data_IF_102994147747
#
_entry.id   IF_102994147747
#
_cell.length_a   1.000
_cell.length_b   1.000
_cell.length_c   1.000
_cell.angle_alpha   90.00
_cell.angle_beta   90.00
_cell.angle_gamma   90.00
#
_symmetry.space_group_name_H-M   'P 1'
#
loop_
_entity.id
_entity.type
_entity.pdbx_description
1 polymer ?
#
# COMPACT_ATOMS: atom_id res chain seq x y z
N UNK A 1 7.07 -16.96 0.30
CA UNK A 1 5.94 -16.21 -1.04
C UNK A 1 4.79 -17.19 -0.57
N UNK A 2 3.30 -16.27 -0.11
CA UNK A 2 2.45 -16.73 -0.24
C UNK A 2 1.50 -16.63 -1.82
N UNK A 3 1.04 -17.66 -2.12
CA UNK A 3 0.58 -18.08 -3.39
C UNK A 3 -0.97 -17.36 -3.39
N UNK A 4 -1.59 -16.77 -4.12
CA UNK A 4 -3.20 -16.45 -3.64
C UNK A 4 -4.07 -17.51 -4.74
N UNK A 5 -4.06 -18.57 -4.14
CA UNK A 5 -4.93 -19.03 -4.44
C UNK A 5 -6.55 -18.99 -4.82
N UNK A 6 -7.06 -19.50 -5.70
CA UNK A 6 -8.75 -19.17 -6.18
C UNK A 6 -8.91 -18.70 -4.60
N UNK A 7 -9.76 -17.65 -4.43
CA UNK A 7 -10.91 -17.18 -3.64
C UNK A 7 -11.33 -15.97 -4.50
N UNK A 8 -12.80 -16.56 -4.61
CA UNK A 8 -13.94 -15.34 -4.94
C UNK A 8 -13.34 -14.11 -4.27
N UNK A 9 -12.53 -14.00 -2.92
CA UNK A 9 -12.34 -12.76 -2.22
C UNK A 9 -11.40 -11.86 -2.83
N UNK A 10 -11.48 -10.68 -3.01
CA UNK A 10 -10.38 -9.81 -2.93
C UNK A 10 -9.22 -9.92 -1.97
N UNK A 11 -7.96 -9.65 -2.46
CA UNK A 11 -6.54 -9.92 -1.65
C UNK A 11 -6.24 -8.60 -1.13
N UNK A 12 -5.94 -7.42 -0.19
CA UNK A 12 -5.13 -6.89 -0.05
C UNK A 12 -3.47 -7.46 0.00
N UNK A 13 -2.16 -7.45 -0.43
CA UNK A 13 -1.21 -7.53 -0.28
C UNK A 13 -0.82 -6.27 0.72
N UNK A 14 -0.15 -5.99 1.85
CA UNK A 14 0.47 -5.22 2.61
C UNK A 14 2.22 -5.24 2.66
N UNK A 15 2.39 -4.14 2.11
CA UNK A 15 4.02 -4.19 2.29
C UNK A 15 4.58 -4.25 3.95
N UNK A 16 5.43 -5.29 4.54
CA UNK A 16 5.44 -4.95 5.74
C UNK A 16 6.22 -4.09 6.50
N UNK A 17 6.11 -3.78 8.31
CA UNK A 17 6.85 -2.40 8.90
C UNK A 17 7.95 -1.74 8.35
N UNK A 18 8.08 -0.66 7.40
CA UNK A 18 9.30 -0.42 7.35
C UNK A 18 10.12 -0.55 6.31
N UNK A 19 9.64 -1.56 5.83
CA UNK A 19 10.12 -2.25 4.07
C UNK A 19 10.32 -0.55 3.11
N UNK A 20 9.07 -0.09 3.50
CA UNK A 20 9.46 1.05 2.01
C UNK A 20 10.76 2.19 2.22
N UNK A 21 11.27 2.25 3.72
CA UNK A 21 12.54 3.17 3.89
C UNK A 21 13.61 2.19 3.43
N UNK A 22 13.39 0.38 3.66
CA UNK A 22 14.34 -0.16 3.50
C UNK A 22 14.98 -0.70 1.63
N UNK A 23 14.03 -0.56 1.14
CA UNK A 23 13.37 -1.11 0.03
C UNK A 23 12.99 0.24 -0.79
N UNK A 24 12.72 1.13 -0.16
CA UNK A 24 11.73 2.07 -1.96
C UNK A 24 10.47 1.25 -2.19
N UNK A 25 9.43 2.90 -2.64
CA UNK A 25 8.60 2.27 -2.64
C UNK A 25 8.57 1.79 -4.27
N UNK A 26 9.07 1.70 -5.20
CA UNK A 26 9.63 1.63 -6.23
C UNK A 26 10.33 0.21 -6.45
N UNK A 27 11.12 0.11 -6.07
CA UNK A 27 11.30 -1.77 -5.33
C UNK A 27 10.10 -2.39 -4.90
N UNK A 28 9.52 -1.95 -3.98
CA UNK A 28 8.37 -2.62 -3.69
C UNK A 28 7.06 -2.90 -4.77
N UNK A 29 7.17 -1.79 -5.46
CA UNK A 29 6.11 -2.12 -6.31
C UNK A 29 5.88 -3.20 -7.37
N UNK A 30 7.26 -3.09 -8.51
CA UNK A 30 7.79 -4.30 -8.84
C UNK A 30 7.76 -5.75 -8.18
N UNK A 31 7.81 -5.70 -6.61
CA UNK A 31 7.67 -7.01 -6.05
C UNK A 31 5.96 -7.49 -5.81
N UNK A 32 5.19 -6.23 -5.94
CA UNK A 32 4.07 -6.76 -5.86
C UNK A 32 3.38 -7.23 -7.27
N UNK A 33 3.78 -6.80 -8.50
CA UNK A 33 3.45 -6.51 -9.43
C UNK A 33 3.85 -8.10 -9.82
N UNK A 34 4.86 -8.67 -9.77
CA UNK A 34 5.57 -9.68 -9.62
C UNK A 34 4.69 -10.74 -8.61
N UNK A 35 4.15 -9.88 -7.50
CA UNK A 35 3.58 -11.06 -6.68
C UNK A 35 1.65 -11.46 -7.17
N UNK A 36 1.63 -11.09 -8.26
CA UNK A 36 -0.19 -10.68 -8.56
C UNK A 36 -0.73 -9.32 -8.05
N UNK A 37 -0.40 -8.56 -7.46
CA UNK A 37 -1.03 -7.52 -7.27
C UNK A 37 -1.49 -6.07 -8.40
N UNK A 38 -1.80 -6.98 -9.54
CA UNK A 38 -2.02 -5.76 -10.65
C UNK A 38 -3.58 -6.70 -11.55
N UNK A 39 -3.71 -7.44 -10.73
CA UNK A 39 -5.04 -8.70 -11.25
C UNK A 39 -6.55 -7.95 -10.56
N UNK A 40 -7.52 -8.20 -11.20
CA UNK A 40 -8.53 -7.72 -10.64
C UNK A 40 -9.23 -8.31 -9.16
N UNK A 41 -8.43 -9.48 -8.71
CA UNK A 41 -8.29 -9.74 -7.22
C UNK A 41 -7.60 -9.69 -6.23
N UNK A 42 -6.80 -8.78 -6.77
CA UNK A 42 -5.60 -8.19 -5.73
C UNK A 42 -4.94 -6.70 -6.04
N UNK A 43 -4.79 -6.70 -4.66
CA UNK A 43 -4.36 -5.16 -4.40
C UNK A 43 -3.32 -4.72 -3.93
N UNK A 44 -2.51 -4.06 -3.89
CA UNK A 44 -1.25 -3.50 -3.15
C UNK A 44 -1.31 -2.26 -2.20
N UNK A 45 -1.39 -2.24 -0.91
CA UNK A 45 -0.80 -1.61 0.20
C UNK A 45 0.44 -1.04 0.46
N UNK A 46 1.16 -0.15 0.33
CA UNK A 46 2.27 0.57 0.73
C UNK A 46 2.09 0.87 2.06
N UNK A 47 2.57 0.82 3.36
CA UNK A 47 3.52 1.03 4.40
C UNK A 47 4.34 2.28 4.23
N UNK A 48 4.22 3.78 4.21
CA UNK A 48 4.60 4.52 4.13
C UNK A 48 5.56 4.77 5.64
N UNK A 49 4.71 4.44 6.25
CA UNK A 49 5.43 5.40 7.78
C UNK A 49 5.42 6.28 8.44
N UNK A 50 6.14 7.21 8.34
CA UNK A 50 6.01 8.61 8.98
C UNK A 50 6.51 8.97 7.93
N UNK A 51 6.81 8.73 6.84
CA UNK A 51 7.74 9.63 5.56
C UNK A 51 6.74 10.12 4.71
N UNK A 52 6.27 11.51 4.59
CA UNK A 52 5.40 12.20 3.03
C UNK A 52 6.05 11.60 1.51
N UNK A 53 7.61 12.78 2.28
CA UNK A 53 8.55 12.15 0.74
C UNK A 53 8.22 10.84 0.00
N UNK A 54 8.14 9.15 0.87
CA UNK A 54 7.41 8.26 0.44
C UNK A 54 6.21 8.08 -0.32
N UNK A 55 5.03 8.86 0.40
CA UNK A 55 4.13 8.40 0.22
C UNK A 55 3.94 9.33 -1.60
N UNK A 56 4.37 10.35 -1.64
CA UNK A 56 4.17 11.19 -2.55
C UNK A 56 4.78 10.49 -3.78
N UNK A 57 6.10 9.96 -3.75
CA UNK A 57 6.83 8.79 -4.57
C UNK A 57 5.95 7.88 -4.84
N UNK A 58 5.33 7.19 -4.18
CA UNK A 58 4.60 6.18 -4.10
C UNK A 58 3.57 6.37 -5.33
N UNK A 59 2.74 7.65 -4.85
CA UNK A 59 1.61 8.09 -5.62
C UNK A 59 2.00 8.13 -6.75
N UNK A 60 3.12 8.67 -7.13
CA UNK A 60 3.77 9.11 -8.59
C UNK A 60 4.10 8.13 -9.09
N UNK A 61 4.87 6.67 -9.14
CA UNK A 61 5.08 5.61 -9.07
C UNK A 61 3.80 4.39 -9.63
N UNK A 62 2.30 5.40 -9.31
CA UNK A 62 1.39 4.35 -9.43
C UNK A 62 0.52 3.80 -8.39
N UNK A 63 1.35 3.29 -6.89
CA UNK A 63 0.59 2.93 -6.12
C UNK A 63 -1.02 3.70 -5.79
N UNK A 64 -1.74 3.22 -5.43
CA UNK A 64 -3.60 3.37 -5.26
C UNK A 64 -4.11 3.09 -3.42
N UNK A 65 -3.30 2.02 -2.77
CA UNK A 65 -2.97 1.52 -1.98
C UNK A 65 -2.58 2.47 -0.80
N UNK A 66 -2.33 3.45 -0.22
CA UNK A 66 -1.45 4.48 0.71
C UNK A 66 -1.92 3.51 1.82
N UNK A 67 -0.96 3.99 3.05
CA UNK A 67 -1.01 3.73 4.00
C UNK A 67 0.30 4.89 4.95
N UNK A 68 -0.03 6.37 6.01
CA UNK A 68 0.77 7.43 6.21
C UNK A 68 0.43 7.67 7.18
N UNK A 69 1.37 7.67 8.66
CA UNK A 69 1.30 8.24 9.55
C UNK A 69 2.12 9.39 9.60
N UNK A 70 1.61 10.39 10.60
CA UNK A 70 2.35 11.40 11.33
C UNK A 70 1.66 12.36 11.72
N UNK A 71 2.26 13.97 10.89
CA UNK A 71 1.14 15.16 11.89
C UNK A 71 -0.10 14.81 10.30
N UNK A 72 -1.13 15.26 11.54
CA UNK A 72 -2.36 15.14 10.85
C UNK A 72 -2.71 16.32 9.34
N UNK A 73 -2.24 17.30 9.27
CA UNK A 73 -2.56 18.41 7.54
C UNK A 73 -1.65 17.80 7.27
N UNK A 74 -0.79 16.62 7.04
CA UNK A 74 0.28 16.25 5.86
C UNK A 74 -1.00 15.09 5.54
N UNK A 75 -1.06 14.20 6.46
CA UNK A 75 -2.05 12.94 6.48
C UNK A 75 -3.09 13.26 5.10
N UNK A 76 -3.95 14.31 6.04
CA UNK A 76 -5.33 14.30 5.38
C UNK A 76 -4.86 14.62 3.94
N UNK A 77 -3.71 15.74 3.85
CA UNK A 77 -3.33 16.26 2.13
C UNK A 77 -2.94 14.90 1.39
N UNK A 78 -1.71 14.12 1.96
CA UNK A 78 -1.69 12.50 1.29
C UNK A 78 -3.03 12.24 1.16
N UNK A 79 -4.53 11.82 1.94
CA UNK A 79 -4.99 11.28 1.76
C UNK A 79 -6.30 12.05 0.73
N UNK A 80 -6.54 13.11 0.73
CA UNK A 80 -6.84 13.48 -0.09
C UNK A 80 -6.21 13.21 -2.12
N UNK A 81 -4.79 13.58 -2.21
CA UNK A 81 -3.83 12.95 -2.90
C UNK A 81 -4.33 11.53 -3.73
N UNK A 82 -4.60 10.81 -2.57
CA UNK A 82 -4.49 9.30 -3.12
C UNK A 82 -6.30 9.02 -3.57
N UNK A 83 -6.91 9.83 -3.01
CA UNK A 83 -7.77 9.98 -3.42
C UNK A 83 -8.31 10.71 -5.15
N UNK A 84 -7.52 11.53 -5.10
CA UNK A 84 -7.91 12.20 -6.43
C UNK A 84 -7.03 11.55 -7.71
N UNK A 85 -6.29 10.27 -6.92
CA UNK A 85 -5.73 9.57 -8.01
C UNK A 85 -6.40 8.13 -8.24
N UNK A 86 -7.55 8.13 -7.33
CA UNK A 86 -8.46 7.25 -7.76
C UNK A 86 -8.05 6.31 -6.81
N UNK A 87 -7.66 6.11 -5.59
CA UNK A 87 -6.80 5.48 -4.86
C UNK A 87 -7.10 5.57 -3.69
N UNK A 88 -7.03 4.43 -2.56
CA UNK A 88 -7.27 4.37 -1.19
C UNK A 88 -6.75 4.64 -0.19
N UNK A 89 -6.81 5.72 0.78
CA UNK A 89 -6.02 5.84 1.86
C UNK A 89 -6.57 5.28 3.06
N UNK A 90 -5.30 4.26 3.86
CA UNK A 90 -5.77 3.52 4.55
C UNK A 90 -5.09 4.38 6.13
N UNK A 91 -6.05 4.44 7.22
CA UNK A 91 -5.41 5.22 8.00
C UNK A 91 -5.15 4.57 9.46
N UNK A 92 -5.50 3.41 9.02
CA UNK A 92 -4.50 2.17 9.76
C UNK A 92 -4.35 0.85 8.79
N UNK A 93 -3.27 -0.05 9.36
CA UNK A 93 -2.88 -1.15 8.32
C UNK A 93 -3.67 -2.20 9.06
N UNK A 94 -4.51 -2.74 7.73
CA UNK A 94 -5.37 -4.05 8.11
C UNK A 94 -4.53 -5.11 9.43
N UNK A 95 -5.49 -5.55 10.07
CA UNK A 95 -5.07 -6.39 10.67
C UNK A 95 -5.00 -8.19 9.87
N UNK A 96 -3.97 -8.62 9.90
CA UNK A 96 -3.88 -9.75 9.26
C UNK A 96 -5.25 -10.69 10.62
N UNK A 97 -6.09 -11.73 9.43
CA UNK A 97 -6.97 -12.46 10.11
C UNK A 97 -5.87 -13.51 11.10
N UNK A 98 -6.01 -13.53 12.30
CA UNK A 98 -5.48 -14.49 13.48
C UNK A 98 -6.16 -15.73 12.97
N UNK A 99 -5.04 -16.54 12.53
CA UNK A 99 -4.89 -18.10 12.20
C UNK A 99 -4.96 -18.64 13.50
N UNK A 100 -6.13 -18.96 13.52
CA UNK A 100 -6.22 -20.40 14.55
C UNK A 100 -5.94 -21.38 14.26
#
# INVERSE_FOLDING_TARGET
MVQARRCDQEILLVTGPGACARLGPGYLLEMMRQAGADTPCARALIDCGGDAGYAMLALRLGWRDIHLKGEPSIVARIADMTRACGGTFHHELPVPPQQK
#
